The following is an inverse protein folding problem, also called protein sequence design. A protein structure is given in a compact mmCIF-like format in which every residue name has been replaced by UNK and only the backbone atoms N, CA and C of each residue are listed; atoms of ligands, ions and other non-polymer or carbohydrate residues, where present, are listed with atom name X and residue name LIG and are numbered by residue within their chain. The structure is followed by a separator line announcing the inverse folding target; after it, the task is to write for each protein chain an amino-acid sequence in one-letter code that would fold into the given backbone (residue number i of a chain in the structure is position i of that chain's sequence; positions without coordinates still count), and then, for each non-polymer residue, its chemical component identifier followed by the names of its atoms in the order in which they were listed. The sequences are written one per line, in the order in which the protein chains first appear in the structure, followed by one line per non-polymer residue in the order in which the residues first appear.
data_IF_530069776228
#
_entry.id   IF_530069776228
#
_cell.length_a   1.000
_cell.length_b   1.000
_cell.length_c   1.000
_cell.angle_alpha   90.00
_cell.angle_beta   90.00
_cell.angle_gamma   90.00
#
_symmetry.space_group_name_H-M   'P 1'
#
loop_
_entity.id
_entity.type
_entity.pdbx_description
1 polymer ?
#
# COMPACT_ATOMS: atom_id res chain seq x y z
N UNK A 1 10.85 -21.29 21.11
CA UNK A 1 10.45 -20.05 21.21
C UNK A 1 9.99 -19.72 19.73
N UNK A 2 8.94 -19.85 19.19
CA UNK A 2 8.25 -19.30 18.20
C UNK A 2 9.16 -17.75 17.46
N UNK A 3 9.38 -17.22 16.92
CA UNK A 3 9.52 -15.93 16.86
C UNK A 3 7.77 -15.42 16.52
N UNK A 4 7.57 -13.95 17.31
CA UNK A 4 6.21 -13.85 16.64
C UNK A 4 6.46 -11.98 16.20
N UNK A 5 5.23 -11.75 15.85
CA UNK A 5 5.32 -10.36 14.85
C UNK A 5 3.74 -9.99 15.63
N UNK A 6 4.19 -8.43 16.05
CA UNK A 6 2.81 -8.04 16.23
C UNK A 6 2.14 -6.97 15.06
N UNK A 7 1.10 -7.31 14.65
CA UNK A 7 0.59 -6.77 13.77
C UNK A 7 -0.98 -6.09 13.94
N UNK A 8 -0.70 -4.63 13.84
CA UNK A 8 -1.80 -4.02 13.34
C UNK A 8 -2.94 -3.93 12.20
N UNK A 9 -3.95 -3.63 12.06
CA UNK A 9 -5.04 -3.38 11.08
C UNK A 9 -6.25 -2.68 11.19
N UNK A 10 -5.96 -1.60 10.68
CA UNK A 10 -7.19 -0.24 10.95
C UNK A 10 -8.29 -0.64 9.75
N UNK A 11 -9.64 -0.47 10.03
CA UNK A 11 -10.27 -1.00 9.26
C UNK A 11 -11.00 -1.67 9.31
N UNK A 12 -10.39 -2.69 10.16
CA UNK A 12 -10.78 -4.38 10.17
C UNK A 12 -12.09 -4.92 10.06
N UNK A 13 -13.42 -4.30 10.06
CA UNK A 13 -14.40 -4.60 10.03
C UNK A 13 -14.97 -4.41 8.66
N UNK A 14 -14.09 -3.52 7.97
CA UNK A 14 -14.53 -3.36 6.39
C UNK A 14 -14.30 -5.07 5.41
N UNK A 15 -14.56 -4.62 4.30
CA UNK A 15 -14.31 -6.01 3.04
C UNK A 15 -13.00 -5.59 3.19
N UNK A 16 -12.03 -5.39 3.33
CA UNK A 16 -10.77 -5.58 2.78
C UNK A 16 -10.17 -6.05 4.05
N UNK A 17 -10.34 -5.21 5.61
CA UNK A 17 -10.06 -5.83 6.18
C UNK A 17 -10.44 -7.46 6.85
N UNK A 18 -11.58 -8.05 6.26
CA UNK A 18 -12.00 -9.20 6.60
C UNK A 18 -11.26 -10.14 5.38
N UNK A 19 -11.25 -9.71 4.00
CA UNK A 19 -10.25 -10.44 3.16
C UNK A 19 -9.07 -10.67 3.68
N UNK A 20 -7.86 -9.68 4.43
CA UNK A 20 -6.70 -9.43 4.58
C UNK A 20 -6.76 -10.35 5.89
N UNK A 21 -7.43 -10.13 6.92
CA UNK A 21 -6.92 -10.67 8.25
C UNK A 21 -6.89 -12.41 8.69
N UNK A 22 -7.47 -13.41 7.78
CA UNK A 22 -7.48 -14.19 8.10
C UNK A 22 -5.94 -14.90 7.05
N UNK A 23 -5.65 -14.25 6.16
CA UNK A 23 -3.86 -14.60 5.53
C UNK A 23 -3.57 -13.94 6.01
N UNK A 24 -3.62 -12.82 7.20
CA UNK A 24 -2.34 -12.55 8.03
C UNK A 24 -1.60 -13.67 8.66
N UNK A 25 -2.42 -14.60 9.01
CA UNK A 25 -2.24 -16.06 9.84
C UNK A 25 -2.52 -17.26 9.38
N UNK A 26 -2.57 -17.24 8.34
CA UNK A 26 -2.74 -18.53 7.30
C UNK A 26 -1.52 -19.60 7.46
N UNK A 27 0.20 -18.74 8.11
CA UNK A 27 0.68 -18.94 7.71
C UNK A 27 1.68 -18.67 6.40
N UNK A 28 1.87 -18.06 5.90
CA UNK A 28 2.43 -18.12 4.44
C UNK A 28 2.87 -16.34 4.34
N UNK A 29 2.18 -15.58 5.36
CA UNK A 29 2.56 -13.96 4.97
C UNK A 29 3.54 -13.89 6.30
N UNK A 30 4.20 -14.78 6.76
CA UNK A 30 4.87 -14.57 8.06
C UNK A 30 5.54 -15.93 8.39
N UNK A 31 6.44 -16.64 7.58
CA UNK A 31 6.79 -18.30 7.64
C UNK A 31 7.63 -18.53 8.81
N UNK A 32 6.49 -19.46 9.34
CA UNK A 32 7.42 -19.37 10.79
C UNK A 32 7.63 -18.62 11.71
N UNK A 33 6.76 -18.11 12.11
CA UNK A 33 6.46 -17.07 13.04
C UNK A 33 4.70 -16.82 13.39
N UNK A 34 4.67 -16.63 15.29
CA UNK A 34 3.22 -16.86 15.10
C UNK A 34 2.82 -15.19 15.15
N UNK A 35 1.72 -14.71 15.09
CA UNK A 35 1.24 -13.67 14.64
C UNK A 35 0.41 -13.18 15.15
N UNK A 36 0.42 -12.01 16.20
CA UNK A 36 -0.16 -11.65 17.31
C UNK A 36 -0.81 -10.41 16.48
N UNK A 37 -2.58 -10.25 16.65
CA UNK A 37 -3.29 -8.97 15.86
C UNK A 37 -3.50 -8.36 16.79
N UNK A 38 -3.70 -6.86 16.41
CA UNK A 38 -4.25 -5.74 16.83
C UNK A 38 -5.37 -5.16 16.24
N UNK A 39 -6.76 -5.51 16.37
CA UNK A 39 -8.02 -4.87 15.36
C UNK A 39 -8.24 -3.74 15.69
N UNK A 40 -8.31 -2.36 14.91
CA UNK A 40 -8.99 -1.46 15.19
C UNK A 40 -10.43 -1.03 14.35
N UNK A 41 -10.72 -0.45 14.99
CA UNK A 41 -12.24 0.30 14.13
C UNK A 41 -12.39 1.61 14.93
N UNK A 42 -13.42 2.33 14.38
CA UNK A 42 -14.32 3.13 14.84
C UNK A 42 -15.23 3.01 15.86
N UNK A 43 -15.37 3.48 16.94
CA UNK A 43 -16.76 3.49 18.09
C UNK A 43 -18.08 3.35 17.15
N UNK A 44 -18.31 2.92 16.38
CA UNK A 44 -19.89 2.79 16.21
C UNK A 44 -19.71 1.54 15.44
N UNK A 45 -18.35 1.40 15.44
CA UNK A 45 -18.78 -0.50 14.23
C UNK A 45 -17.25 -1.66 15.25
N UNK A 46 -16.85 -1.12 16.03
CA UNK A 46 -15.98 -1.93 16.76
C UNK A 46 -16.40 -3.26 17.27
N UNK A 47 -18.04 -3.29 18.05
CA UNK A 47 -18.29 -4.05 18.35
C UNK A 47 -18.76 -5.17 17.53
N UNK A 48 -18.40 -4.95 15.73
CA UNK A 48 -18.36 -6.32 14.88
C UNK A 48 -17.38 -6.96 14.85
N UNK A 49 -15.99 -6.56 15.26
CA UNK A 49 -14.83 -6.97 15.43
C UNK A 49 -14.78 -8.26 16.85
N UNK A 50 -16.21 -8.13 17.54
CA UNK A 50 -16.07 -9.78 18.08
C UNK A 50 -16.52 -10.99 17.27
N UNK A 51 -17.67 -10.63 16.68
CA UNK A 51 -17.66 -11.71 15.44
C UNK A 51 -16.65 -12.04 14.26
N UNK A 52 -15.53 -11.40 14.10
CA UNK A 52 -14.71 -11.32 13.41
C UNK A 52 -13.00 -12.39 14.09
N UNK A 53 -13.65 -11.87 15.84
CA UNK A 53 -12.34 -12.96 16.45
C UNK A 53 -13.15 -14.25 16.84
N UNK A 54 -14.28 -14.03 16.87
CA UNK A 54 -14.92 -15.51 16.81
C UNK A 54 -14.78 -16.48 15.89
N UNK A 55 -15.07 -16.09 14.49
CA UNK A 55 -14.50 -17.00 13.38
C UNK A 55 -13.13 -17.37 13.29
N UNK A 56 -12.33 -15.96 13.27
CA UNK A 56 -11.07 -16.44 13.63
C UNK A 56 -10.44 -17.61 14.53
N UNK A 57 -10.82 -17.45 15.29
CA UNK A 57 -10.91 -18.66 16.22
C UNK A 57 -11.31 -20.28 16.46
N UNK A 58 -12.29 -19.91 15.49
CA UNK A 58 -13.09 -21.30 14.72
C UNK A 58 -12.48 -21.73 13.44
N UNK A 59 -11.59 -21.17 13.04
CA UNK A 59 -10.98 -21.32 11.61
C UNK A 59 -9.63 -21.74 12.04
N UNK A 60 -9.09 -22.02 12.96
CA UNK A 60 -7.99 -22.67 14.05
C UNK A 60 -6.80 -22.46 13.21
N UNK A 61 -6.79 -21.14 12.47
CA UNK A 61 -5.46 -20.36 11.54
C UNK A 61 -3.75 -20.94 12.63
N UNK A 62 -2.97 -21.44 12.16
CA UNK A 62 -1.72 -22.17 12.09
C UNK A 62 -1.42 -20.80 12.82
N UNK A 63 -0.86 -19.61 12.02
CA UNK A 63 -0.07 -18.97 12.80
C UNK A 63 -0.88 -18.01 13.48
N UNK A 64 -1.64 -17.91 14.01
CA UNK A 64 -2.61 -17.27 15.02
C UNK A 64 -2.34 -17.06 16.50
N UNK A 65 -1.54 -16.16 17.10
CA UNK A 65 -1.46 -16.21 18.63
C UNK A 65 -2.66 -15.14 19.05
N UNK A 66 -2.58 -14.14 19.74
CA UNK A 66 -2.75 -13.66 20.36
C UNK A 66 -4.41 -12.23 19.30
N UNK A 67 -5.15 -12.12 19.14
CA UNK A 67 -6.18 -11.54 19.10
C UNK A 67 -6.65 -10.54 19.93
N UNK A 68 -6.77 -9.55 19.59
CA UNK A 68 -7.14 -8.04 20.14
C UNK A 68 -8.16 -7.14 19.41
N UNK A 69 -8.92 -6.49 19.61
CA UNK A 69 -9.67 -5.79 19.44
C UNK A 69 -10.55 -4.33 20.14
N UNK A 70 -10.11 -3.12 19.58
CA UNK A 70 -10.48 -1.65 20.22
C UNK A 70 -10.90 -0.71 19.13
N UNK A 71 -11.16 0.77 20.11
CA UNK A 71 -11.40 1.82 19.08
C UNK A 71 -10.13 2.48 19.72
N UNK A 72 -9.46 2.30 20.92
CA UNK A 72 -8.22 3.05 20.72
C UNK A 72 -7.33 2.88 20.44
N UNK A 73 -6.78 3.24 19.46
CA UNK A 73 -5.43 3.36 18.44
C UNK A 73 -3.91 3.32 19.08
N UNK A 74 -4.34 4.21 19.78
CA UNK A 74 -2.74 4.43 20.67
C UNK A 74 -2.39 3.21 21.83
N UNK A 75 -3.20 2.90 22.21
CA UNK A 75 -3.30 1.44 22.88
C UNK A 75 -2.72 0.33 22.15
N UNK A 76 -3.65 -0.04 21.23
CA UNK A 76 -3.39 -1.10 20.22
C UNK A 76 -1.58 -0.80 19.74
N UNK A 77 -1.38 0.64 19.50
CA UNK A 77 -0.07 0.68 18.65
C UNK A 77 1.36 0.23 19.19
N UNK A 78 1.09 -0.40 20.82
CA UNK A 78 1.99 -0.10 20.96
C UNK A 78 3.01 -1.80 21.10
N UNK A 79 3.99 -1.37 20.96
CA UNK A 79 5.14 -2.26 20.24
C UNK A 79 4.33 -3.65 19.22
N UNK A 80 3.70 -3.08 18.29
CA UNK A 80 3.56 -3.45 16.73
C UNK A 80 4.59 -3.13 15.93
N UNK A 81 5.36 -4.34 15.52
CA UNK A 81 6.23 -4.51 14.12
C UNK A 81 5.67 -3.94 12.74
N UNK A 82 4.51 -4.22 12.60
CA UNK A 82 3.88 -4.06 11.70
C UNK A 82 2.32 -3.20 11.62
N UNK A 83 2.28 -1.94 10.79
CA UNK A 83 0.52 -1.70 10.76
C UNK A 83 0.29 -1.65 9.20
N UNK A 84 -0.93 -2.32 9.19
CA UNK A 84 -1.79 -2.31 7.72
C UNK A 84 -2.71 -1.08 8.17
N UNK A 85 -2.62 0.34 7.55
CA UNK A 85 -3.43 1.06 8.02
C UNK A 85 -4.63 1.36 6.45
N UNK A 86 -5.54 0.46 6.59
CA UNK A 86 -6.44 0.07 5.67
C UNK A 86 -7.75 0.82 5.68
N UNK A 87 -8.15 1.75 7.36
CA UNK A 87 -9.12 2.25 7.17
C UNK A 87 -9.16 4.09 6.75
N UNK A 88 -9.87 4.49 6.06
CA UNK A 88 -10.12 5.89 5.22
C UNK A 88 -11.59 5.96 5.53
N UNK A 89 -11.61 7.07 5.51
CA UNK A 89 -12.83 7.71 5.35
C UNK A 89 -13.38 7.58 3.83
N UNK A 90 -14.05 7.35 3.13
CA UNK A 90 -14.40 7.27 1.60
C UNK A 90 -15.31 8.30 0.93
N UNK A 91 -15.11 8.52 -0.62
CA UNK A 91 -15.97 9.62 -1.08
C UNK A 91 -16.94 9.41 -1.07
N UNK A 92 -18.12 10.41 -0.79
CA UNK A 92 -19.29 10.18 -1.00
C UNK A 92 -20.21 10.25 0.22
N UNK A 93 -19.45 10.12 1.22
CA UNK A 93 -20.27 9.63 2.75
C UNK A 93 -20.86 11.04 2.93
N UNK A 94 -22.13 10.95 3.77
CA UNK A 94 -21.80 11.67 4.61
C UNK A 94 -21.73 11.69 6.14
N UNK A 95 -21.01 13.10 6.88
CA UNK A 95 -20.21 13.32 7.70
C UNK A 95 -20.71 14.26 8.40
N UNK A 96 -21.19 14.55 9.55
CA UNK A 96 -21.88 15.75 10.39
C UNK A 96 -23.15 16.80 8.99
N UNK A 97 -23.49 15.73 8.54
CA UNK A 97 -24.72 16.02 7.43
C UNK A 97 -23.94 16.83 6.15
N UNK A 98 -23.10 17.23 6.18
CA UNK A 98 -22.29 17.31 4.51
C UNK A 98 -21.72 16.47 4.17
N UNK A 99 -22.27 15.92 2.80
CA UNK A 99 -21.41 14.81 1.83
C UNK A 99 -19.72 15.48 1.47
N UNK A 100 -19.47 14.31 1.45
CA UNK A 100 -17.75 14.20 1.48
C UNK A 100 -17.62 14.50 0.07
N UNK A 101 -17.32 15.06 -0.68
CA UNK A 101 -17.25 14.90 -1.95
C UNK A 101 -16.51 15.70 -2.89
N UNK A 102 -15.62 16.78 -2.00
CA UNK A 102 -14.45 17.64 -3.20
C UNK A 102 -13.46 16.31 -2.31
N UNK A 103 -12.22 16.51 -3.43
CA UNK A 103 -11.08 16.11 -3.12
C UNK A 103 -10.35 16.88 -1.83
N UNK A 104 -10.29 17.83 -1.40
CA UNK A 104 -9.58 18.71 -0.65
C UNK A 104 -10.17 18.36 0.95
N UNK A 105 -12.04 18.08 0.70
CA UNK A 105 -12.23 17.94 1.73
C UNK A 105 -11.62 16.16 2.36
N UNK A 106 -11.68 15.16 1.79
CA UNK A 106 -11.16 14.27 1.49
C UNK A 106 -9.89 13.80 2.11
N UNK A 107 -9.03 15.06 1.89
CA UNK A 107 -7.11 15.54 2.29
C UNK A 107 -7.37 15.34 3.59
N UNK A 108 -8.31 16.67 3.99
CA UNK A 108 -8.45 17.10 5.35
C UNK A 108 -8.66 16.23 6.30
N UNK A 109 -9.89 15.66 6.31
CA UNK A 109 -10.25 14.84 6.53
C UNK A 109 -9.31 13.71 7.08
N UNK A 110 -8.99 13.08 6.32
CA UNK A 110 -8.25 11.66 6.45
C UNK A 110 -6.64 12.15 6.76
N UNK A 111 -6.42 13.04 6.41
CA UNK A 111 -5.13 13.73 6.80
C UNK A 111 -5.24 13.95 8.29
N UNK A 112 -6.32 14.48 8.90
CA UNK A 112 -6.25 14.57 11.00
C UNK A 112 -6.18 13.03 11.10
N UNK A 113 -6.86 11.92 10.73
CA UNK A 113 -6.76 10.90 11.27
C UNK A 113 -4.70 10.30 11.41
N UNK A 114 -4.08 10.39 9.93
CA UNK A 114 -2.96 9.76 9.51
C UNK A 114 -1.72 10.85 10.62
N UNK A 115 -2.22 12.13 11.08
CA UNK A 115 -1.59 13.13 12.02
C UNK A 115 -1.73 12.17 13.29
N UNK A 116 -2.80 12.23 14.06
CA UNK A 116 -3.07 11.44 15.17
C UNK A 116 -2.31 9.71 15.28
N UNK A 117 -2.43 9.23 14.03
CA UNK A 117 -2.15 7.40 13.80
C UNK A 117 -0.82 7.45 14.23
N UNK A 118 -0.03 8.62 13.29
CA UNK A 118 1.44 8.98 12.82
C UNK A 118 2.21 9.55 14.17
N UNK A 119 1.28 10.27 15.20
CA UNK A 119 2.15 10.24 16.46
C UNK A 119 2.12 9.08 17.26
N UNK A 120 0.82 8.38 17.62
CA UNK A 120 0.87 7.49 18.03
C UNK A 120 1.60 5.96 17.83
N UNK A 121 2.40 5.83 15.96
CA UNK A 121 3.01 4.60 15.57
C UNK A 121 4.32 5.18 15.86
N UNK A 122 4.65 6.66 15.90
CA UNK A 122 5.76 6.74 16.40
C UNK A 122 6.68 7.06 18.11
N UNK A 123 5.28 7.32 18.46
CA UNK A 123 5.90 6.95 19.96
C UNK A 123 5.63 6.15 20.93
N UNK A 124 5.12 4.92 19.93
CA UNK A 124 4.59 3.38 20.72
C UNK A 124 4.77 1.95 20.04
N UNK A 125 4.93 2.26 18.63
CA UNK A 125 5.16 1.59 17.99
C UNK A 125 6.80 0.37 17.98
N UNK A 126 7.10 -0.41 17.94
CA UNK A 126 8.22 -0.95 17.47
C UNK A 126 9.82 -0.08 16.75
N UNK A 127 10.81 0.54 17.03
CA UNK A 127 11.46 1.16 16.43
C UNK A 127 11.58 0.89 15.28
N UNK A 128 11.54 -0.36 14.84
CA UNK A 128 11.48 -0.94 13.37
C UNK A 128 10.93 -1.39 12.63
N UNK A 129 9.64 -0.49 13.04
CA UNK A 129 8.10 -1.19 12.78
C UNK A 129 8.36 -0.49 11.13
N UNK A 130 7.49 -1.65 10.43
CA UNK A 130 7.04 -1.13 8.56
C UNK A 130 5.26 -0.53 8.72
N UNK A 131 5.13 0.26 8.47
CA UNK A 131 3.71 0.79 8.10
C UNK A 131 3.21 0.99 6.46
N UNK A 132 2.43 0.08 6.35
CA UNK A 132 1.69 0.26 4.90
C UNK A 132 0.15 0.96 5.11
N UNK A 133 0.72 1.91 3.83
CA UNK A 133 -0.85 2.60 4.15
C UNK A 133 -1.46 2.17 2.74
N UNK A 134 -3.04 2.06 2.94
CA UNK A 134 -3.44 1.32 2.53
C UNK A 134 -5.08 2.25 2.01
N UNK A 135 -5.57 2.95 2.96
CA UNK A 135 -6.52 3.94 2.94
C UNK A 135 -5.92 5.42 1.86
N UNK A 136 -6.55 5.62 0.99
CA UNK A 136 -6.88 6.70 0.09
C UNK A 136 -7.01 7.96 0.57
N UNK A 137 -6.57 8.90 0.08
CA UNK A 137 -5.48 9.11 -0.67
C UNK A 137 -4.24 8.59 -0.39
N UNK A 138 -3.75 6.98 -0.46
CA UNK A 138 -2.68 6.16 -0.16
C UNK A 138 -1.03 7.36 0.25
N UNK A 139 -0.53 7.50 -0.85
CA UNK A 139 0.44 8.49 -1.17
C UNK A 139 0.70 9.65 -0.02
N UNK A 140 0.03 10.34 -0.12
CA UNK A 140 -0.48 11.70 0.56
C UNK A 140 -0.69 11.76 1.91
N UNK A 141 -1.76 10.41 2.51
CA UNK A 141 -1.83 10.13 3.88
C UNK A 141 -0.67 9.43 4.52
N UNK A 142 0.48 8.84 3.68
CA UNK A 142 1.50 7.86 4.18
C UNK A 142 2.53 9.64 4.78
N UNK A 143 2.36 10.48 3.63
CA UNK A 143 3.41 11.23 3.97
C UNK A 143 2.83 12.18 5.16
N UNK A 144 1.94 12.59 5.52
CA UNK A 144 1.08 12.63 6.66
C UNK A 144 1.78 12.19 7.65
N UNK A 145 1.13 10.35 7.98
CA UNK A 145 1.57 10.09 8.91
C UNK A 145 3.17 9.84 9.61
N UNK A 146 3.51 9.90 8.09
CA UNK A 146 5.25 9.63 7.85
C UNK A 146 5.99 10.97 8.57
N UNK A 147 5.78 12.33 8.55
CA UNK A 147 5.97 13.51 9.05
C UNK A 147 5.70 13.59 10.59
N UNK A 148 4.50 13.13 10.64
CA UNK A 148 3.81 13.23 12.21
C UNK A 148 4.66 12.41 13.48
N UNK A 149 5.14 11.06 12.60
CA UNK A 149 5.71 9.97 13.95
C UNK A 149 6.97 10.65 14.31
N UNK A 150 7.80 11.51 13.38
CA UNK A 150 9.06 12.13 13.64
C UNK A 150 10.22 10.45 14.10
N UNK A 151 9.68 9.34 14.11
CA UNK A 151 10.37 8.36 13.98
C UNK A 151 11.41 8.11 12.88
N UNK A 152 12.22 7.91 12.80
CA UNK A 152 13.19 8.19 11.74
C UNK A 152 13.58 6.88 10.93
N UNK A 153 13.71 6.25 12.02
CA UNK A 153 13.80 4.61 12.18
C UNK A 153 12.82 3.60 11.53
N UNK A 154 11.41 3.99 11.20
CA UNK A 154 10.20 3.21 11.26
C UNK A 154 9.99 3.53 9.87
N UNK A 155 9.49 2.51 8.66
CA UNK A 155 9.73 2.63 6.96
C UNK A 155 7.94 2.71 7.21
N UNK A 156 7.80 3.73 6.57
CA UNK A 156 6.72 3.92 6.46
C UNK A 156 6.31 3.74 4.72
N UNK A 157 5.10 3.37 3.95
CA UNK A 157 4.89 3.13 2.92
C UNK A 157 3.58 3.46 2.26
N UNK A 158 3.05 3.30 0.99
CA UNK A 158 1.85 3.40 0.33
C UNK A 158 1.91 2.53 -0.60
N UNK A 159 0.32 1.55 -0.83
CA UNK A 159 0.43 0.39 -1.57
C UNK A 159 0.35 1.11 -2.83
N UNK A 160 0.91 0.30 -3.70
CA UNK A 160 1.08 0.39 -4.91
C UNK A 160 0.84 -0.77 -5.88
N UNK A 161 1.30 -1.71 -4.38
CA UNK A 161 1.11 -3.55 -5.77
C UNK A 161 -0.21 -3.63 -5.94
N UNK A 162 -0.97 -3.33 -5.87
CA UNK A 162 -2.62 -3.42 -6.25
C UNK A 162 -2.12 -2.94 -7.96
N UNK A 163 -1.74 -2.14 -8.19
CA UNK A 163 -1.53 -1.39 -9.43
C UNK A 163 -1.01 -2.39 -9.99
N UNK A 164 0.16 -2.96 -9.53
CA UNK A 164 1.49 -3.87 -9.87
C UNK A 164 0.87 -4.76 -10.22
N UNK A 165 0.05 -5.58 -9.63
CA UNK A 165 -0.76 -6.90 -10.02
C UNK A 165 -2.04 -6.68 -11.21
N UNK A 166 -2.49 -5.59 -11.43
CA UNK A 166 -3.39 -5.16 -12.30
C UNK A 166 -3.03 -5.27 -13.58
N UNK A 167 -1.41 -4.53 -13.49
CA UNK A 167 -0.36 -4.74 -14.88
C UNK A 167 -0.38 -5.98 -15.23
N UNK A 168 0.40 -6.62 -14.00
CA UNK A 168 0.82 -8.15 -14.71
C UNK A 168 -0.38 -8.83 -14.71
N UNK A 169 -1.28 -8.22 -14.52
CA UNK A 169 -2.52 -9.40 -15.09
C UNK A 169 -3.04 -8.91 -16.49
N UNK A 170 -2.81 -7.53 -17.14
CA UNK A 170 -2.81 -7.18 -18.09
C UNK A 170 -1.92 -7.82 -19.36
N UNK A 171 -0.71 -7.81 -18.88
CA UNK A 171 1.02 -8.17 -19.89
C UNK A 171 0.51 -9.58 -19.73
N UNK A 172 0.28 -10.45 -18.85
CA UNK A 172 0.03 -11.85 -18.93
C UNK A 172 -0.72 -12.42 -19.74
N UNK A 173 -1.83 -11.60 -20.41
CA UNK A 173 -3.26 -11.93 -21.19
C UNK A 173 -2.23 -11.76 -22.60
N UNK A 174 -1.92 -10.36 -22.60
CA UNK A 174 -0.96 -9.62 -23.88
C UNK A 174 -0.07 -10.65 -24.41
N UNK A 175 0.69 -10.83 -23.36
CA UNK A 175 2.28 -11.87 -24.00
C UNK A 175 1.62 -13.79 -24.03
N UNK A 176 0.44 -13.70 -23.26
CA UNK A 176 0.07 -15.23 -22.95
C UNK A 176 1.25 -16.22 -22.30
N UNK A 177 1.45 -15.21 -21.31
CA UNK A 177 2.83 -15.93 -20.38
C UNK A 177 1.69 -16.14 -18.85
N UNK A 178 2.32 -17.03 -17.92
CA UNK A 178 2.03 -16.73 -16.77
C UNK A 178 2.33 -15.66 -15.84
N UNK A 179 1.25 -15.17 -15.38
CA UNK A 179 1.56 -13.78 -14.54
C UNK A 179 2.68 -13.85 -13.59
N UNK A 180 3.18 -15.26 -12.50
CA UNK A 180 4.14 -15.67 -11.93
C UNK A 180 5.28 -15.58 -12.38
N UNK A 181 5.73 -15.51 -14.01
CA UNK A 181 6.81 -15.29 -14.71
C UNK A 181 6.40 -13.72 -15.04
N UNK A 182 5.95 -12.71 -14.79
CA UNK A 182 6.33 -11.61 -14.96
C UNK A 182 6.47 -10.99 -13.61
N UNK A 183 7.82 -10.28 -13.53
CA UNK A 183 8.82 -9.69 -12.61
C UNK A 183 8.84 -8.65 -13.02
N UNK A 184 9.01 -7.51 -11.86
CA UNK A 184 9.97 -5.87 -11.66
C UNK A 184 8.56 -4.98 -11.96
N UNK A 185 7.35 -5.26 -11.94
CA UNK A 185 6.48 -4.27 -12.37
C UNK A 185 6.02 -3.58 -11.44
N UNK A 186 6.85 -2.38 -11.38
CA UNK A 186 6.75 -0.98 -11.04
C UNK A 186 5.67 -0.21 -11.30
N UNK A 187 5.18 0.63 -10.41
CA UNK A 187 4.31 1.88 -10.44
C UNK A 187 4.76 2.90 -9.60
N UNK A 188 5.36 3.85 -10.57
CA UNK A 188 5.85 5.25 -10.87
C UNK A 188 4.65 6.14 -10.35
N UNK A 189 4.94 7.06 -9.16
CA UNK A 189 4.20 8.15 -9.24
C UNK A 189 3.00 8.00 -7.98
N UNK A 190 2.33 8.89 -8.03
CA UNK A 190 0.56 8.47 -7.12
C UNK A 190 0.07 7.16 -7.38
N UNK A 191 -0.35 6.79 -6.30
CA UNK A 191 -1.72 5.77 -6.48
C UNK A 191 -3.29 6.73 -6.83
N UNK A 192 -3.11 6.73 -8.28
CA UNK A 192 -4.02 7.67 -9.31
C UNK A 192 -4.38 7.70 -10.80
N UNK A 193 -5.41 8.01 -11.42
CA UNK A 193 -5.55 7.29 -12.50
C UNK A 193 -3.73 8.30 -13.39
N UNK A 194 -3.09 9.04 -12.71
CA UNK A 194 -1.74 9.58 -13.62
C UNK A 194 -0.71 8.61 -13.09
N UNK A 195 -0.92 7.15 -12.54
CA UNK A 195 0.41 6.16 -12.42
C UNK A 195 0.81 5.56 -13.63
N UNK A 196 1.95 5.74 -13.48
CA UNK A 196 2.74 4.97 -14.61
C UNK A 196 3.45 3.50 -14.23
N UNK A 197 2.93 2.79 -14.57
CA UNK A 197 2.51 0.97 -15.31
C UNK A 197 4.14 0.85 -15.88
N UNK A 198 5.44 0.16 -15.32
CA UNK A 198 6.62 0.91 -16.28
C UNK A 198 6.45 -0.99 -16.62
N UNK A 199 6.16 -0.60 -18.40
CA UNK A 199 6.19 -1.50 -18.98
C UNK A 199 7.92 -2.22 -19.29
N UNK A 200 8.31 -1.43 -19.26
CA UNK A 200 9.89 -1.62 -20.12
C UNK A 200 11.13 -2.14 -19.18
N UNK A 201 10.78 -2.13 -18.24
CA UNK A 201 11.97 -2.63 -16.89
C UNK A 201 11.15 -3.53 -16.45
N UNK A 202 10.20 -3.99 -16.63
CA UNK A 202 9.69 -5.53 -16.24
C UNK A 202 10.49 -7.00 -16.97
N UNK A 203 10.45 -8.32 -16.09
CA UNK A 203 11.19 -9.50 -16.87
C UNK A 203 10.30 -10.16 -16.95
N UNK A 204 10.54 -11.12 -18.07
CA UNK A 204 9.79 -12.23 -17.94
C UNK A 204 10.92 -13.04 -18.75
N UNK A 205 10.65 -14.23 -18.32
CA UNK A 205 12.42 -14.80 -18.14
C UNK A 205 13.69 -14.58 -18.14
N UNK A 206 14.30 -14.28 -19.76
CA UNK A 206 15.57 -13.59 -19.84
C UNK A 206 15.27 -12.26 -20.23
N UNK A 207 13.91 -11.80 -21.13
CA UNK A 207 13.73 -11.04 -21.92
C UNK A 207 13.40 -10.05 -21.08
N UNK A 208 13.76 -8.23 -21.43
CA UNK A 208 12.83 -7.26 -20.52
C UNK A 208 11.67 -6.98 -21.52
N UNK A 209 10.69 -6.57 -20.70
CA UNK A 209 9.24 -5.90 -21.37
C UNK A 209 9.35 -4.92 -22.38
N UNK A 210 10.31 -3.96 -22.58
CA UNK A 210 11.09 -3.39 -24.21
C UNK A 210 11.10 -4.17 -25.25
N UNK A 211 12.00 -5.66 -25.09
CA UNK A 211 12.07 -6.27 -26.00
C UNK A 211 10.75 -7.11 -26.63
N UNK A 212 9.59 -7.37 -25.31
CA UNK A 212 8.57 -7.85 -25.66
C UNK A 212 7.23 -7.61 -25.85
N UNK A 213 7.37 -6.09 -26.23
CA UNK A 213 6.24 -5.31 -25.81
C UNK A 213 6.87 -3.93 -27.04
N UNK A 214 6.77 -4.13 -28.40
CA UNK A 214 6.91 -2.92 -29.53
C UNK A 214 5.80 -2.18 -29.92
N UNK A 215 4.81 -2.13 -29.66
CA UNK A 215 3.14 -1.32 -30.24
C UNK A 215 3.39 -0.16 -28.73
N UNK A 216 3.64 0.64 -28.76
CA UNK A 216 3.18 2.00 -27.77
C UNK A 216 1.73 2.83 -28.50
N UNK A 217 1.37 2.24 -29.17
CA UNK A 217 -0.02 2.79 -29.73
C UNK A 217 -0.84 1.95 -28.98
N UNK A 218 -0.85 0.75 -28.46
CA UNK A 218 -1.02 -0.27 -27.33
C UNK A 218 -1.06 0.68 -25.99
N UNK A 219 0.25 0.77 -25.89
CA UNK A 219 0.58 0.84 -24.42
C UNK A 219 -0.24 1.97 -23.87
N UNK A 220 -0.43 2.97 -24.92
CA UNK A 220 -1.01 4.50 -24.51
C UNK A 220 -2.42 4.03 -25.25
N UNK A 221 -3.00 3.28 -25.48
CA UNK A 221 -4.67 3.59 -26.13
C UNK A 221 -5.29 2.84 -25.33
N UNK A 222 -4.60 1.54 -24.84
CA UNK A 222 -4.92 0.19 -24.40
C UNK A 222 -4.53 -0.40 -22.56
N UNK A 223 -3.01 -0.54 -22.58
CA UNK A 223 -2.51 -1.01 -21.43
C UNK A 223 -2.72 -0.15 -19.95
N UNK A 224 -2.34 1.08 -20.28
CA UNK A 224 -2.31 2.60 -19.34
C UNK A 224 -3.39 2.35 -19.07
N UNK A 225 -4.73 2.98 -19.87
CA UNK A 225 -6.53 2.97 -19.72
C UNK A 225 -6.88 2.22 -18.79
N UNK A 226 -6.41 0.88 -19.05
CA UNK A 226 -6.98 -0.57 -18.52
C UNK A 226 -6.28 -0.71 -16.93
N UNK A 227 -5.27 -0.17 -16.83
CA UNK A 227 -4.53 -0.07 -15.11
C UNK A 227 -4.86 0.96 -14.16
N UNK A 228 -5.04 2.25 -14.76
CA UNK A 228 -5.21 3.10 -14.41
C UNK A 228 -6.80 3.78 -13.89
N UNK A 229 -7.89 2.86 -14.92
CA UNK A 229 -9.19 3.21 -14.54
C UNK A 229 -9.82 1.83 -13.83
N UNK A 230 -8.59 0.91 -13.76
CA UNK A 230 -9.27 -0.60 -12.93
C UNK A 230 -10.58 -0.53 -11.78
N UNK A 231 -9.63 0.52 -11.34
CA UNK A 231 -10.53 1.13 -9.47
C UNK A 231 -11.88 1.22 -9.88
N UNK A 232 -12.02 2.36 -10.62
CA UNK A 232 -13.38 2.90 -11.50
C UNK A 232 -14.18 1.73 -12.33
N UNK A 233 -13.47 0.81 -12.78
CA UNK A 233 -14.51 0.13 -13.90
C UNK A 233 -15.08 -1.20 -12.48
N UNK A 234 -13.97 -1.56 -11.60
CA UNK A 234 -14.43 -2.02 -10.18
C UNK A 234 -15.64 -1.51 -9.72
N UNK A 235 -15.91 -0.32 -9.32
CA UNK A 235 -16.96 0.11 -8.59
C UNK A 235 -17.85 -0.30 -9.36
N UNK A 236 -18.23 0.55 -10.68
CA UNK A 236 -18.82 0.83 -11.88
C UNK A 236 -19.67 -0.64 -12.21
N UNK A 237 -18.77 -1.87 -11.77
CA UNK A 237 -19.20 -3.00 -12.47
C UNK A 237 -19.54 -3.97 -10.62
N UNK A 238 -18.84 -3.98 -9.41
CA UNK A 238 -19.50 -4.64 -8.56
C UNK A 238 -20.26 -3.28 -7.34
N UNK A 239 -20.10 -2.38 -7.81
CA UNK A 239 -21.43 -1.41 -6.71
C UNK A 239 -20.21 -0.95 -5.38
N UNK A 240 -18.92 -1.58 -4.97
CA UNK A 240 -17.99 -1.44 -3.86
C UNK A 240 -16.69 -1.47 -4.80
N UNK A 241 -16.11 -0.62 -3.56
CA UNK A 241 -14.59 -1.12 -4.38
C UNK A 241 -13.83 -2.20 -4.38
N UNK A 242 -12.69 -2.26 -4.50
CA UNK A 242 -12.09 -3.64 -4.70
C UNK A 242 -11.44 -4.28 -3.30
N UNK A 243 -11.56 -5.06 -2.83
CA UNK A 243 -11.20 -5.97 -1.44
C UNK A 243 -10.61 -7.01 -1.36
N UNK A 244 -11.03 -8.38 -2.21
CA UNK A 244 -10.14 -9.28 -2.43
C UNK A 244 -8.99 -8.91 -3.18
N UNK A 245 -9.00 -8.30 -3.95
CA UNK A 245 -7.10 -7.85 -4.52
C UNK A 245 -6.65 -6.71 -3.87
N UNK A 246 -7.16 -5.70 -3.42
CA UNK A 246 -6.44 -4.85 -2.58
C UNK A 246 -5.62 -5.85 -1.05
N UNK A 247 -6.22 -6.70 -0.79
CA UNK A 247 -6.37 -7.80 0.49
C UNK A 247 -4.97 -7.88 0.04
N UNK A 248 -5.19 -8.91 -1.16
CA UNK A 248 -3.99 -9.72 -1.71
C UNK A 248 -2.85 -8.65 -1.74
N UNK A 249 -3.00 -7.37 -2.59
CA UNK A 249 -1.54 -6.49 -2.67
C UNK A 249 -0.92 -6.11 -1.59
N UNK A 250 -1.82 -5.88 -0.55
CA UNK A 250 -1.33 -5.76 0.91
C UNK A 250 -0.52 -6.71 1.58
N UNK A 251 -0.92 -7.97 1.20
CA UNK A 251 0.17 -9.29 1.43
C UNK A 251 1.15 -9.50 0.76
N UNK A 252 1.14 -9.43 -0.29
CA UNK A 252 2.06 -9.30 -1.26
C UNK A 252 3.58 -8.21 -0.96
N UNK A 253 3.12 -7.04 -0.46
CA UNK A 253 3.90 -5.79 -0.01
C UNK A 253 4.73 -6.41 1.07
N UNK A 254 3.59 -7.12 2.05
CA UNK A 254 4.55 -7.58 3.19
C UNK A 254 5.01 -8.70 2.69
N UNK A 255 4.99 -9.34 2.01
CA UNK A 255 6.15 -10.81 1.68
C UNK A 255 7.07 -9.90 1.06
N UNK A 256 7.14 -9.22 0.35
CA UNK A 256 8.02 -8.82 -0.40
C UNK A 256 8.83 -7.95 0.57
N UNK A 257 8.30 -7.30 1.69
CA UNK A 257 9.27 -6.94 2.52
C UNK A 257 10.03 -7.89 3.73
N UNK A 258 9.04 -8.66 3.53
CA UNK A 258 9.93 -10.18 4.69
C UNK A 258 10.47 -10.66 4.06
N UNK A 259 10.86 -10.69 2.52
CA UNK A 259 11.49 -11.85 1.71
C UNK A 259 12.93 -11.62 2.07
N UNK A 260 13.70 -10.57 2.38
CA UNK A 260 15.05 -10.60 2.77
C UNK A 260 15.78 -11.00 1.24
N UNK A 261 15.60 -10.73 -0.22
CA UNK A 261 15.95 -11.45 -1.12
C UNK A 261 16.96 -10.28 -1.80
N UNK A 262 17.16 -9.23 -1.45
CA UNK A 262 17.83 -7.78 -2.19
C UNK A 262 17.35 -7.75 -3.81
N UNK A 263 18.24 -7.73 -4.50
CA UNK A 263 17.68 -7.13 -6.30
C UNK A 263 17.13 -8.36 -6.61
N UNK A 264 17.27 -9.48 -5.86
CA UNK A 264 16.48 -10.60 -6.66
C UNK A 264 14.76 -11.03 -6.45
N UNK A 265 14.33 -9.24 -5.89
CA UNK A 265 13.28 -9.21 -5.49
C UNK A 265 13.06 -7.89 -5.83
N UNK A 266 12.39 -7.59 -6.50
CA UNK A 266 11.79 -5.57 -6.56
C UNK A 266 10.69 -5.51 -7.17
N UNK A 267 9.97 -4.70 -5.99
CA UNK A 267 8.60 -4.70 -6.04
C UNK A 267 8.35 -2.93 -5.77
N UNK A 268 7.10 -3.12 -6.03
CA UNK A 268 6.62 -1.75 -6.02
C UNK A 268 5.92 -1.55 -4.88
N UNK A 269 6.20 -0.09 -4.54
CA UNK A 269 5.84 0.55 -2.88
C UNK A 269 5.77 2.01 -3.57
N UNK A 270 5.10 2.55 -2.89
CA UNK A 270 5.35 4.05 -2.65
C UNK A 270 6.21 4.38 -1.28
N UNK A 271 7.45 4.98 -1.27
CA UNK A 271 8.57 5.14 -0.31
C UNK A 271 8.66 6.74 -0.50
N UNK A 272 9.16 7.62 0.55
CA UNK A 272 9.56 9.01 0.87
C UNK A 272 11.27 8.64 -0.39
N UNK A 273 10.75 10.08 -1.48
CA UNK A 273 11.72 10.19 -2.55
C UNK A 273 13.17 11.16 -1.31
N UNK A 274 14.12 10.47 -1.97
CA UNK A 274 15.38 10.92 -1.30
C UNK A 274 16.54 11.23 -2.61
N UNK A 275 16.93 11.76 -2.95
CA UNK A 275 17.66 12.09 -4.36
C UNK A 275 17.95 10.91 -5.17
N UNK A 276 16.37 10.27 -5.83
CA UNK A 276 16.35 9.22 -6.47
C UNK A 276 15.87 9.73 -7.78
N UNK A 277 16.43 9.10 -8.71
CA UNK A 277 15.45 8.95 -10.83
C UNK A 277 14.93 10.84 -10.62
N UNK A 278 15.94 11.91 -10.59
CA UNK A 278 16.08 13.16 -10.32
C UNK A 278 14.32 13.56 -9.95
N UNK A 279 13.77 12.91 -9.23
CA UNK A 279 12.31 13.29 -8.58
C UNK A 279 12.58 14.52 -7.40
N UNK A 280 11.56 15.42 -7.08
CA UNK A 280 11.61 16.03 -6.03
C UNK A 280 12.04 15.59 -4.89
N UNK A 281 12.34 15.86 -3.70
CA UNK A 281 12.46 15.57 -2.47
C UNK A 281 11.28 15.50 -1.62
N UNK A 282 11.11 14.95 -0.51
CA UNK A 282 10.30 14.61 0.03
C UNK A 282 8.83 14.66 -0.23
N UNK A 283 8.57 13.70 -1.52
CA UNK A 283 7.01 12.91 -2.01
C UNK A 283 7.18 11.50 -1.28
N UNK A 284 5.99 11.28 -1.32
CA UNK A 284 5.77 9.48 -0.89
C UNK A 284 5.32 8.91 -2.59
N UNK A 285 6.55 8.85 -3.16
CA UNK A 285 5.89 8.54 -4.68
C UNK A 285 6.58 6.95 -5.10
N UNK A 286 5.51 6.01 -5.76
CA UNK A 286 5.56 4.62 -5.85
C UNK A 286 7.06 4.98 -7.03
N UNK A 287 7.29 3.65 -6.53
CA UNK A 287 9.31 3.42 -6.57
C UNK A 287 9.69 2.19 -6.54
N UNK A 288 10.95 1.70 -7.46
CA UNK A 288 11.28 0.12 -7.41
C UNK A 288 12.15 -0.02 -6.08
N UNK A 289 11.69 -1.08 -5.32
CA UNK A 289 12.02 -0.87 -4.06
C UNK A 289 12.31 -2.68 -3.89
N UNK A 290 13.31 -2.91 -2.62
CA UNK A 290 13.99 -4.41 -2.31
C UNK A 290 14.18 -4.20 -1.01
N UNK A 291 13.55 -5.16 -0.37
CA UNK A 291 14.24 -6.14 0.95
C UNK A 291 15.46 -6.26 1.21
N UNK A 292 16.54 -5.75 1.89
CA UNK A 292 17.83 -5.72 1.95
C UNK A 292 18.30 -7.27 2.82
N UNK A 293 19.13 -8.14 2.64
CA UNK A 293 19.23 -9.46 4.11
C UNK A 293 18.77 -9.07 5.10
N UNK A 294 19.35 -7.52 5.39
CA UNK A 294 19.41 -7.45 7.17
C UNK A 294 17.77 -6.62 6.96
N UNK A 295 17.14 -6.52 6.15
CA UNK A 295 15.34 -6.26 6.43
C UNK A 295 15.14 -4.88 6.19
N UNK A 296 16.01 -4.44 5.81
CA UNK A 296 15.73 -2.42 5.34
C UNK A 296 15.01 -2.83 3.70
N UNK A 297 14.46 -1.62 3.92
CA UNK A 297 13.87 -1.39 2.67
C UNK A 297 14.39 -0.50 1.95
N UNK A 298 15.20 -0.45 0.78
CA UNK A 298 15.79 0.87 -0.22
C UNK A 298 15.24 0.62 -1.52
N UNK A 299 15.23 1.88 -2.25
CA UNK A 299 15.06 2.34 -3.56
C UNK A 299 16.03 1.70 -4.12
N UNK A 300 15.48 1.25 -5.03
CA UNK A 300 16.78 0.37 -6.22
C UNK A 300 16.90 1.10 -7.28
N UNK A 301 17.93 2.25 -7.33
CA UNK A 301 18.60 3.46 -8.20
C UNK A 301 18.96 2.57 -9.54
N UNK A 302 19.03 2.11 -9.98
CA UNK A 302 19.91 1.67 -11.32
C UNK A 302 18.62 1.25 -12.35
N UNK A 303 17.55 1.38 -12.33
CA UNK A 303 16.44 1.17 -13.34
C UNK A 303 16.57 2.93 -14.64
N UNK A 304 16.58 2.35 -16.08
CA UNK A 304 16.25 3.07 -17.31
C UNK A 304 14.99 3.53 -17.18
N UNK A 305 15.26 4.74 -17.18
CA UNK A 305 14.02 5.46 -17.04
C UNK A 305 14.21 6.56 -18.89
N UNK A 306 13.13 5.97 -19.74
CA UNK A 306 12.73 6.24 -21.20
C UNK A 306 12.43 7.81 -20.97
N UNK A 307 12.65 8.67 -22.32
CA UNK A 307 12.20 10.07 -22.40
C UNK A 307 10.31 9.91 -22.31
N UNK A 308 9.80 8.74 -22.64
CA UNK A 308 8.45 8.55 -22.68
C UNK A 308 7.92 7.70 -20.93
N UNK A 309 8.66 7.40 -20.25
CA UNK A 309 8.62 7.15 -18.89
C UNK A 309 8.48 7.94 -17.90
N UNK A 310 9.71 9.01 -18.49
CA UNK A 310 9.93 10.19 -17.36
C UNK A 310 8.84 11.22 -17.84
N UNK A 311 8.00 11.59 -18.77
CA UNK A 311 7.41 12.18 -19.28
C UNK A 311 5.96 11.89 -18.19
N UNK A 312 5.80 10.53 -18.53
CA UNK A 312 4.41 10.15 -17.33
C UNK A 312 4.69 10.06 -16.13
N UNK A 313 5.92 9.80 -15.40
CA UNK A 313 6.31 9.91 -14.19
C UNK A 313 6.37 11.41 -14.31
N UNK A 314 6.31 12.50 -14.32
CA UNK A 314 6.25 13.72 -14.26
C UNK A 314 5.00 14.57 -14.26
N UNK A 315 4.11 13.64 -14.97
CA UNK A 315 2.71 13.67 -15.25
C UNK A 315 2.07 13.49 -13.71
N UNK A 316 2.48 12.61 -13.05
CA UNK A 316 1.98 12.26 -11.97
C UNK A 316 2.50 12.78 -10.70
N UNK A 317 4.07 12.70 -10.48
CA UNK A 317 4.64 13.91 -9.58
C UNK A 317 3.83 15.35 -9.48
N UNK A 318 4.04 15.33 -10.52
CA UNK A 318 2.71 17.18 -10.18
C UNK A 318 1.62 17.19 -9.95
N UNK A 319 1.30 15.63 -9.60
CA UNK A 319 -0.01 15.54 -9.12
C UNK A 319 0.16 15.49 -7.60
N UNK A 320 0.88 14.88 -7.03
CA UNK A 320 1.99 14.15 -5.81
C UNK A 320 2.14 15.85 -5.03
N UNK A 321 3.00 17.04 -5.99
CA UNK A 321 3.20 17.74 -5.30
C UNK A 321 1.91 18.59 -4.95
N UNK A 322 1.23 18.83 -5.94
CA UNK A 322 -0.02 19.37 -5.43
C UNK A 322 -0.97 19.36 -4.61
N UNK A 323 -0.90 17.77 -4.53
CA UNK A 323 -1.20 17.01 -2.63
C UNK A 323 -1.33 17.24 -1.86
N UNK A 324 0.49 17.24 -1.75
CA UNK A 324 1.48 17.83 -0.93
C UNK A 324 0.95 19.56 -0.51
N UNK A 325 0.91 20.48 -1.05
CA UNK A 325 0.71 21.51 -0.73
C UNK A 325 -0.96 21.89 -0.37
N UNK A 326 -1.69 20.67 -0.87
CA UNK A 326 -3.19 21.20 -0.37
C UNK A 326 -3.06 20.70 1.09
N UNK A 327 -1.92 20.13 1.49
CA UNK A 327 -2.24 19.29 2.83
C UNK A 327 -0.72 19.97 4.13
N UNK A 328 -0.67 20.71 3.09
CA UNK A 328 0.86 21.73 3.77
C UNK A 328 0.14 21.98 5.51
N UNK A 329 -0.99 22.43 5.82
CA UNK A 329 -0.97 22.76 7.06
C UNK A 329 -0.58 21.71 7.59
N UNK A 330 -1.43 20.66 7.59
CA UNK A 330 -0.98 19.12 8.28
C UNK A 330 0.56 18.80 8.37
N UNK A 331 1.45 19.13 7.77
CA UNK A 331 2.77 18.93 7.76
C UNK A 331 3.37 19.57 8.22
N UNK A 332 3.40 20.56 8.94
CA UNK A 332 3.68 21.37 10.32
C UNK A 332 4.34 21.10 11.14
N UNK A 333 5.32 20.65 11.44
CA UNK A 333 5.66 19.92 12.77
C UNK A 333 6.68 21.22 13.48
#
# INVERSE_FOLDING_TARGET
MSDRVKVLVTGAAGQIGYSLIPRLVDGTTFPNKTVDLELVEIPQVVSKLEGLVMEMEDSSFPALGKINFTDNFKDASKGCDWFLLVGSIPRGIVLNGKKIEERADLLNINGGIFVEQGEAIGNHGSDDAKILVVGNPANTNCLIGQQSAKNTSQTWMAMTMLDSNRAKSVLSKQLDENISKIERMIIWGNHSPTMYPDFENIIVGNKSGKELINDLSWIEDTFLPMVQQRGKAVIDSRGASSATSAAKAALDTVKACESRKGASNIFSAALMTNDCYELPNDLVCGLPLMSTPEGKIEIVRDLNISDFARDKINLSVAELEAEKNAVKDLLKT
#
